data_IF_598083828818
#
_entry.id   IF_598083828818
#
_cell.length_a   1.000
_cell.length_b   1.000
_cell.length_c   1.000
_cell.angle_alpha   90.00
_cell.angle_beta   90.00
_cell.angle_gamma   90.00
#
_symmetry.space_group_name_H-M   'P 1'
#
loop_
_entity.id
_entity.type
_entity.pdbx_description
1 polymer ?
#
# COMPACT_ATOMS: atom_id res chain seq x y z
N UNK A 1 -10.08 -14.03 11.37
CA UNK A 1 -8.67 -13.03 11.16
C UNK A 1 -8.23 -14.27 10.05
N UNK A 2 -8.19 -13.03 8.93
CA UNK A 2 -7.28 -13.97 7.55
C UNK A 2 -6.16 -12.55 6.81
N UNK A 3 -5.04 -13.30 6.24
CA UNK A 3 -4.02 -12.15 5.61
C UNK A 3 -4.68 -12.21 4.46
N UNK A 4 -4.90 -10.94 3.66
CA UNK A 4 -4.61 -10.41 2.65
C UNK A 4 -3.26 -9.95 2.15
N UNK A 5 -2.60 -10.66 1.04
CA UNK A 5 -1.34 -10.09 0.46
C UNK A 5 -1.38 -9.66 -1.07
N UNK A 6 -0.95 -8.56 -1.14
CA UNK A 6 -0.63 -7.60 -2.37
C UNK A 6 1.10 -7.94 -2.70
N UNK A 7 1.55 -8.58 -3.44
CA UNK A 7 3.11 -8.26 -3.69
C UNK A 7 3.55 -8.39 -4.93
N UNK A 8 4.78 -7.52 -4.92
CA UNK A 8 5.46 -7.20 -6.62
C UNK A 8 4.62 -5.67 -7.07
N UNK A 9 3.80 -4.91 -6.51
CA UNK A 9 3.29 -3.85 -7.22
C UNK A 9 4.39 -3.10 -7.31
N UNK A 10 4.86 -2.75 -9.00
CA UNK A 10 6.00 -1.82 -9.11
C UNK A 10 5.46 0.28 -9.33
N UNK A 11 6.36 0.63 -9.31
CA UNK A 11 6.15 1.68 -9.09
C UNK A 11 7.30 2.62 -9.38
N UNK A 12 6.85 3.42 -10.33
CA UNK A 12 8.43 4.72 -10.76
C UNK A 12 8.21 5.85 -10.31
N UNK A 13 9.02 6.21 -9.37
CA UNK A 13 8.46 7.52 -8.50
C UNK A 13 10.24 8.02 -7.73
N UNK A 14 9.96 9.12 -8.00
CA UNK A 14 11.15 9.99 -7.62
C UNK A 14 11.68 10.33 -6.09
N UNK A 15 11.41 9.59 -5.07
CA UNK A 15 11.74 9.14 -3.61
C UNK A 15 13.62 9.25 -3.72
N UNK A 16 14.33 9.76 -2.76
CA UNK A 16 15.44 9.84 -2.82
C UNK A 16 16.17 10.99 -1.96
N UNK A 17 17.02 10.99 -1.20
CA UNK A 17 17.84 11.66 -0.87
C UNK A 17 18.41 12.53 -1.48
N UNK A 18 19.45 12.25 -2.05
CA UNK A 18 19.90 12.98 -3.61
C UNK A 18 19.73 13.46 -4.50
N UNK A 19 19.68 14.68 -4.96
CA UNK A 19 19.37 15.79 -5.69
C UNK A 19 19.04 15.18 -7.42
N UNK A 20 20.10 14.62 -7.52
CA UNK A 20 19.83 13.38 -9.09
C UNK A 20 18.69 12.36 -9.08
N UNK A 21 18.81 11.43 -7.65
CA UNK A 21 17.18 10.35 -7.54
C UNK A 21 15.97 11.13 -8.04
N UNK A 22 16.01 12.48 -7.27
CA UNK A 22 15.12 13.24 -7.68
C UNK A 22 14.66 13.62 -8.72
N UNK A 23 15.17 13.54 -9.67
CA UNK A 23 15.24 13.57 -11.16
C UNK A 23 15.52 12.60 -12.07
N UNK A 24 15.95 11.67 -12.09
CA UNK A 24 15.86 10.39 -12.47
C UNK A 24 14.67 9.38 -12.05
N UNK A 25 14.38 9.24 -11.01
CA UNK A 25 13.35 8.45 -10.51
C UNK A 25 14.15 7.19 -10.74
N UNK A 26 13.38 5.91 -9.48
CA UNK A 26 13.89 4.62 -9.68
C UNK A 26 12.39 3.73 -9.13
N UNK A 27 12.71 2.13 -9.82
CA UNK A 27 11.33 1.75 -9.99
C UNK A 27 11.56 1.22 -8.04
N UNK A 28 10.59 1.09 -7.32
CA UNK A 28 10.33 0.80 -5.85
C UNK A 28 9.14 -0.04 -6.10
N UNK A 29 9.17 -1.61 -5.26
CA UNK A 29 8.67 -2.59 -5.19
C UNK A 29 7.61 -2.60 -4.19
N UNK A 30 6.54 -2.66 -3.94
CA UNK A 30 5.68 -2.48 -2.75
C UNK A 30 5.25 -3.99 -2.38
N UNK A 31 5.47 -4.62 -1.10
CA UNK A 31 4.34 -5.28 -0.78
C UNK A 31 3.71 -4.96 0.24
N UNK A 32 2.41 -5.29 0.35
CA UNK A 32 1.18 -5.08 1.35
C UNK A 32 0.61 -6.52 1.98
N UNK A 33 0.70 -6.45 3.27
CA UNK A 33 0.35 -7.68 4.21
C UNK A 33 -0.88 -6.78 4.98
N UNK A 34 -2.73 -7.22 4.82
CA UNK A 34 -3.56 -6.48 5.52
C UNK A 34 -3.88 -7.68 6.20
N UNK A 35 -4.04 -8.10 7.58
CA UNK A 35 -5.64 -8.34 8.66
C UNK A 35 -6.46 -8.08 8.30
N UNK A 36 -7.62 -8.87 8.62
CA UNK A 36 -8.98 -8.48 8.40
C UNK A 36 -10.13 -9.46 8.63
N UNK A 37 -11.25 -9.11 9.10
CA UNK A 37 -12.03 -10.10 9.17
C UNK A 37 -13.01 -10.98 7.51
N UNK A 38 -12.57 -11.45 7.20
CA UNK A 38 -13.33 -12.15 5.89
C UNK A 38 -14.22 -12.77 5.87
N UNK A 39 -14.77 -13.15 7.19
CA UNK A 39 -15.40 -14.17 7.10
C UNK A 39 -17.29 -13.83 6.50
N UNK A 40 -17.28 -12.49 6.21
CA UNK A 40 -18.88 -11.80 5.51
C UNK A 40 -18.27 -12.02 3.80
N UNK A 41 -16.98 -11.70 3.41
CA UNK A 41 -16.67 -11.87 2.33
C UNK A 41 -16.34 -13.36 1.50
N UNK A 42 -15.95 -14.00 2.54
CA UNK A 42 -16.23 -15.63 2.26
C UNK A 42 -17.19 -16.36 2.21
N UNK A 43 -18.75 -15.70 2.67
CA UNK A 43 -20.10 -15.96 2.73
C UNK A 43 -20.78 -15.51 1.60
N UNK A 44 -20.41 -14.45 1.15
CA UNK A 44 -20.86 -13.68 -0.07
C UNK A 44 -20.62 -13.77 -0.91
N UNK A 45 -19.24 -13.93 -1.36
CA UNK A 45 -18.33 -14.22 -2.13
C UNK A 45 -18.35 -12.50 -2.73
N UNK A 46 -18.62 -11.61 -2.47
CA UNK A 46 -18.59 -10.45 -3.08
C UNK A 46 -17.40 -9.24 -2.51
N UNK A 47 -16.94 -8.29 -3.26
CA UNK A 47 -15.73 -7.91 -3.30
C UNK A 47 -16.11 -6.54 -2.84
N UNK A 48 -17.53 -6.23 -2.41
CA UNK A 48 -17.78 -5.33 -1.90
C UNK A 48 -17.99 -5.33 -0.05
N UNK A 49 -17.68 -6.74 0.21
CA UNK A 49 -18.06 -7.21 1.82
C UNK A 49 -16.57 -7.61 2.38
N UNK A 50 -15.42 -7.02 1.67
CA UNK A 50 -14.06 -7.01 1.61
C UNK A 50 -12.85 -6.07 1.54
N UNK A 51 -11.85 -6.12 1.64
CA UNK A 51 -11.08 -5.06 1.37
C UNK A 51 -10.99 -5.12 -0.16
N UNK A 52 -10.96 -4.50 -0.40
CA UNK A 52 -11.24 -4.53 -2.26
C UNK A 52 -9.29 -4.06 -2.61
N UNK A 53 -8.87 -5.10 -3.14
CA UNK A 53 -7.33 -4.98 -3.69
C UNK A 53 -7.12 -3.76 -4.26
N UNK A 54 -8.33 -3.82 -5.48
CA UNK A 54 -7.98 -2.13 -6.28
C UNK A 54 -7.58 -1.25 -5.53
N UNK A 55 -8.91 -0.81 -4.69
CA UNK A 55 -8.92 0.32 -3.75
C UNK A 55 -7.86 0.46 -3.04
N UNK A 56 -6.89 -0.72 -2.57
CA UNK A 56 -6.01 -0.72 -2.03
C UNK A 56 -4.91 -0.11 -2.97
N UNK A 57 -4.31 -0.49 -4.35
CA UNK A 57 -3.51 -0.50 -5.06
C UNK A 57 -3.46 0.94 -5.46
N UNK A 58 -4.88 1.71 -5.42
CA UNK A 58 -5.03 2.70 -6.02
C UNK A 58 -4.64 3.82 -4.54
N UNK A 59 -4.56 3.87 -3.40
CA UNK A 59 -3.93 4.77 -2.88
C UNK A 59 -2.92 4.57 -2.33
N UNK A 60 -1.68 3.14 -2.77
CA UNK A 60 -0.23 2.89 -2.65
C UNK A 60 0.23 4.13 -3.88
N UNK A 61 -0.63 3.69 -4.93
CA UNK A 61 -0.34 4.16 -6.42
C UNK A 61 -0.39 5.74 -5.92
N UNK A 62 -1.25 6.61 -5.56
CA UNK A 62 -1.14 7.91 -5.08
C UNK A 62 0.24 8.53 -3.99
N UNK A 63 0.40 7.24 -3.18
CA UNK A 63 1.18 8.15 -2.30
C UNK A 63 2.40 7.55 -2.50
N UNK A 64 2.72 6.56 -3.59
CA UNK A 64 3.93 6.68 -4.47
C UNK A 64 4.00 8.19 -5.38
N UNK A 65 3.03 8.66 -5.64
CA UNK A 65 3.09 9.81 -6.69
C UNK A 65 3.61 10.66 -6.30
N UNK A 66 3.85 10.88 -4.48
CA UNK A 66 4.18 12.40 -3.41
C UNK A 66 5.82 11.86 -3.51
N UNK A 67 7.07 12.81 -4.00
CA UNK A 67 7.82 12.62 -3.85
C UNK A 67 8.55 12.64 -2.26
N UNK A 68 9.54 12.18 -1.82
CA UNK A 68 9.50 11.90 -0.65
C UNK A 68 11.37 11.21 -0.19
N UNK A 69 12.10 11.92 0.62
CA UNK A 69 13.62 11.99 1.03
C UNK A 69 13.90 10.83 1.29
N UNK A 70 13.00 9.90 2.25
CA UNK A 70 13.09 8.86 3.11
C UNK A 70 11.55 7.39 2.76
N UNK A 71 12.52 6.70 2.65
CA UNK A 71 11.49 5.38 2.04
C UNK A 71 10.62 4.99 4.04
N UNK A 72 10.84 5.50 4.83
CA UNK A 72 10.04 5.18 6.01
C UNK A 72 9.50 6.21 6.20
N UNK A 73 9.36 7.35 5.28
CA UNK A 73 8.34 8.15 4.93
C UNK A 73 7.41 8.17 4.21
N UNK A 74 7.39 7.58 3.29
CA UNK A 74 6.79 6.82 1.83
C UNK A 74 6.15 5.86 3.32
N UNK A 75 6.82 4.49 3.19
CA UNK A 75 5.85 3.46 4.10
C UNK A 75 5.13 3.86 5.64
N UNK A 76 5.43 4.75 6.37
CA UNK A 76 3.94 5.54 7.06
C UNK A 76 3.14 5.94 6.40
N UNK A 77 3.29 6.88 5.41
CA UNK A 77 1.98 7.70 4.75
C UNK A 77 1.29 6.76 3.54
N UNK A 78 2.01 5.62 3.58
CA UNK A 78 0.93 4.47 2.64
C UNK A 78 0.17 3.89 3.92
N UNK A 79 1.00 3.27 5.61
CA UNK A 79 0.11 2.56 6.49
C UNK A 79 -1.10 3.80 6.91
N UNK A 80 -0.72 5.14 7.24
CA UNK A 80 -2.08 6.09 7.68
C UNK A 80 -2.67 6.34 6.56
N UNK A 81 -2.12 6.14 5.11
CA UNK A 81 -3.76 6.14 4.50
C UNK A 81 -4.29 5.19 4.27
N UNK A 82 -4.03 4.37 4.05
CA UNK A 82 -4.23 2.67 4.12
C UNK A 82 -5.58 2.65 5.80
N UNK A 83 -5.05 2.97 6.79
CA UNK A 83 -5.83 2.80 8.01
C UNK A 83 -6.68 3.81 7.81
N UNK A 84 -6.57 4.77 7.03
CA UNK A 84 -7.75 5.90 7.42
C UNK A 84 -9.00 6.12 6.58
N UNK A 85 -8.78 5.06 5.36
CA UNK A 85 -9.48 4.56 4.06
C UNK A 85 -10.45 3.26 4.21
N UNK A 86 -9.72 2.58 5.16
CA UNK A 86 -10.20 1.11 5.55
C UNK A 86 -10.30 0.90 6.50
N UNK A 87 -10.66 1.12 7.26
CA UNK A 87 -11.03 1.23 8.99
C UNK A 87 -10.94 -0.20 9.63
N UNK A 88 -11.71 -1.33 8.72
CA UNK A 88 -11.92 -2.32 8.38
C UNK A 88 -10.44 -3.37 8.72
N UNK A 89 -9.39 -2.73 8.12
CA UNK A 89 -8.02 -3.34 8.44
C UNK A 89 -7.73 -2.99 10.41
N UNK A 90 -7.12 -4.77 10.50
CA UNK A 90 -6.71 -4.57 12.00
C UNK A 90 -5.29 -4.45 12.22
N UNK A 91 -4.56 -4.97 11.14
CA UNK A 91 -3.10 -5.18 11.40
C UNK A 91 -2.50 -4.76 9.41
N UNK A 92 -1.63 -4.01 9.72
CA UNK A 92 -1.16 -3.27 8.10
C UNK A 92 0.27 -3.65 8.28
N UNK A 93 1.30 -4.30 7.23
CA UNK A 93 2.44 -4.28 7.33
C UNK A 93 3.02 -3.83 5.71
N UNK A 94 3.91 -3.08 5.56
CA UNK A 94 4.35 -2.53 4.25
C UNK A 94 5.37 -2.65 3.96
N UNK A 95 6.19 -3.20 2.81
CA UNK A 95 7.85 -3.34 2.79
C UNK A 95 7.93 -2.51 1.34
N UNK A 96 8.49 -1.92 1.42
CA UNK A 96 9.55 -1.21 0.49
C UNK A 96 10.87 -1.27 -0.21
N UNK A 97 10.96 -1.92 -0.95
CA UNK A 97 12.00 -1.95 -1.84
C UNK A 97 12.66 -1.39 -3.20
#
# INVERSE_FOLDING_TARGET
MSTITIEGMEFHAFHGCLPEEAITGNTFIIDVYLETDTSKAEKSDDLNDTVNYSTVYEIIKNEMAINSKLLEHVGRRILDSLQSKLPEIEYAEVKVS
#
